data_IF_997700049256
#
_entry.id   IF_997700049256
#
_cell.length_a   1.000
_cell.length_b   1.000
_cell.length_c   1.000
_cell.angle_alpha   90.00
_cell.angle_beta   90.00
_cell.angle_gamma   90.00
#
_symmetry.space_group_name_H-M   'P 1'
#
loop_
_entity.id
_entity.type
_entity.pdbx_description
1 polymer ?
#
# COMPACT_ATOMS: atom_id res chain seq x y z
N UNK A 1 0.26 -36.51 87.34
CA UNK A 1 0.99 -37.60 86.47
C UNK A 1 1.52 -36.90 85.22
N UNK A 2 2.49 -36.69 84.40
CA UNK A 2 2.42 -36.75 82.82
C UNK A 2 3.30 -38.45 82.94
N UNK A 3 3.71 -39.07 81.92
CA UNK A 3 3.46 -38.15 80.27
C UNK A 3 2.16 -38.91 79.82
N UNK A 4 1.92 -38.95 78.52
CA UNK A 4 2.58 -39.39 77.17
C UNK A 4 2.08 -38.58 75.73
N UNK A 5 3.06 -38.37 74.70
CA UNK A 5 2.45 -37.49 73.74
C UNK A 5 2.81 -39.07 72.78
N UNK A 6 1.84 -39.39 72.10
CA UNK A 6 2.46 -40.45 70.90
C UNK A 6 1.28 -39.86 69.70
N UNK A 7 1.83 -39.08 68.82
CA UNK A 7 1.91 -39.00 67.15
C UNK A 7 1.70 -40.06 66.46
N UNK A 8 0.70 -40.08 65.77
CA UNK A 8 1.03 -40.63 64.41
C UNK A 8 0.26 -39.87 63.44
N UNK A 9 1.04 -40.62 61.82
CA UNK A 9 1.21 -39.81 60.95
C UNK A 9 -0.31 -39.93 60.23
N UNK A 10 -0.51 -38.41 59.25
CA UNK A 10 -1.79 -38.61 58.66
C UNK A 10 -1.77 -39.80 57.71
N UNK A 11 -2.96 -40.15 57.06
CA UNK A 11 -3.04 -41.01 56.11
C UNK A 11 -3.48 -40.30 55.26
N UNK A 12 -2.85 -39.88 54.06
CA UNK A 12 -3.00 -39.20 52.80
C UNK A 12 -3.72 -40.54 52.11
N UNK A 13 -4.99 -40.19 51.31
CA UNK A 13 -5.13 -41.08 50.58
C UNK A 13 -4.42 -40.26 49.14
N UNK A 14 -3.66 -40.65 48.80
CA UNK A 14 -2.89 -40.39 47.11
C UNK A 14 -4.34 -40.34 45.98
N UNK A 15 -4.64 -39.31 46.19
CA UNK A 15 -4.74 -39.21 44.03
C UNK A 15 -4.91 -37.75 43.44
N UNK A 16 -3.44 -37.73 43.44
CA UNK A 16 -2.45 -36.50 42.52
C UNK A 16 -3.14 -37.15 41.04
N UNK A 17 -4.21 -36.62 40.28
CA UNK A 17 -3.98 -36.90 39.34
C UNK A 17 -4.43 -35.52 38.66
N UNK A 18 -2.97 -34.72 38.46
CA UNK A 18 -3.36 -33.05 38.37
C UNK A 18 -3.53 -33.12 36.29
N UNK A 19 -4.90 -33.64 36.10
CA UNK A 19 -5.54 -32.96 34.62
C UNK A 19 -5.29 -31.38 34.27
N UNK A 20 -4.06 -30.70 34.68
CA UNK A 20 -3.79 -29.62 34.28
C UNK A 20 -3.31 -30.05 32.60
N UNK A 21 -4.51 -29.93 31.93
CA UNK A 21 -4.91 -30.27 30.64
C UNK A 21 -4.20 -28.51 30.25
N UNK A 22 -3.06 -28.53 29.54
CA UNK A 22 -1.71 -27.84 29.06
C UNK A 22 -2.85 -26.99 27.95
N UNK A 23 -3.42 -26.12 28.13
CA UNK A 23 -3.80 -24.62 27.42
C UNK A 23 -2.78 -24.20 26.92
N UNK A 24 -1.28 -25.35 26.59
CA UNK A 24 -0.82 -24.63 25.07
C UNK A 24 -1.50 -24.48 23.74
N UNK A 25 -2.40 -23.40 23.93
CA UNK A 25 -2.67 -22.41 22.78
C UNK A 25 -1.22 -22.56 22.27
N UNK A 26 -1.15 -23.48 21.25
CA UNK A 26 0.45 -22.95 20.22
C UNK A 26 0.15 -21.70 19.40
N UNK A 27 0.16 -20.75 20.18
CA UNK A 27 0.19 -19.45 19.40
C UNK A 27 1.29 -19.68 18.19
N UNK A 28 0.59 -19.51 16.50
CA UNK A 28 1.42 -19.99 15.26
C UNK A 28 1.86 -18.51 15.11
N UNK A 29 2.93 -18.52 15.83
CA UNK A 29 3.78 -17.70 15.84
C UNK A 29 4.16 -17.61 14.22
N UNK A 30 3.08 -16.32 13.50
CA UNK A 30 3.28 -16.23 12.37
C UNK A 30 4.36 -15.22 11.79
N UNK A 31 5.18 -15.44 11.37
CA UNK A 31 6.43 -14.57 10.96
C UNK A 31 6.46 -13.12 11.01
N UNK A 32 7.07 -12.19 11.51
CA UNK A 32 6.28 -10.71 12.37
C UNK A 32 6.24 -10.07 10.43
N UNK A 33 5.46 -9.86 10.01
CA UNK A 33 5.30 -9.65 8.51
C UNK A 33 5.51 -8.11 8.72
N UNK A 34 6.99 -8.08 8.57
CA UNK A 34 7.86 -6.88 8.02
C UNK A 34 7.34 -6.33 6.52
N UNK A 35 7.56 -4.92 6.21
CA UNK A 35 7.07 -4.35 4.87
C UNK A 35 8.85 -4.47 4.26
N UNK A 36 8.82 -5.06 2.78
CA UNK A 36 10.15 -5.39 2.11
C UNK A 36 10.45 -4.10 2.13
N UNK A 37 10.12 -3.10 1.95
CA UNK A 37 10.64 -2.08 1.00
C UNK A 37 11.09 -1.08 2.48
N UNK A 38 10.04 -0.82 3.10
CA UNK A 38 10.61 0.32 4.33
C UNK A 38 10.37 -0.53 5.68
N UNK A 39 11.78 -0.60 6.12
CA UNK A 39 12.77 -1.12 7.06
C UNK A 39 11.99 -0.25 8.76
N UNK A 40 11.35 -1.16 9.38
CA UNK A 40 10.35 -0.71 10.65
C UNK A 40 11.64 0.17 12.05
N UNK A 41 12.87 -0.25 11.69
CA UNK A 41 13.63 0.58 12.51
C UNK A 41 13.94 2.01 12.55
N UNK A 42 13.89 2.54 10.76
CA UNK A 42 13.91 3.29 10.21
C UNK A 42 12.84 4.65 10.23
N UNK A 43 11.43 3.91 10.41
CA UNK A 43 11.03 4.38 11.03
C UNK A 43 10.34 4.73 12.43
N UNK A 44 10.88 3.91 13.03
CA UNK A 44 10.80 3.60 14.76
C UNK A 44 12.01 5.00 14.76
N UNK A 45 12.86 4.91 14.60
CA UNK A 45 13.99 6.29 14.30
C UNK A 45 13.90 7.53 14.04
N UNK A 46 12.85 7.34 12.77
CA UNK A 46 12.02 8.90 12.50
C UNK A 46 11.50 9.34 13.70
N UNK A 47 10.53 8.03 14.28
CA UNK A 47 9.69 8.83 15.28
C UNK A 47 10.38 9.26 16.38
N UNK A 48 11.24 8.72 16.62
CA UNK A 48 11.82 9.65 18.01
C UNK A 48 12.69 10.71 17.90
N UNK A 49 13.21 10.52 16.60
CA UNK A 49 13.90 12.09 16.23
C UNK A 49 12.43 13.13 16.18
N UNK A 50 11.41 12.87 15.82
CA UNK A 50 10.18 13.68 15.62
C UNK A 50 9.95 14.10 17.15
N UNK A 51 9.81 12.90 17.92
CA UNK A 51 9.79 13.48 19.65
C UNK A 51 10.60 13.94 20.15
N UNK A 52 12.23 14.15 19.95
CA UNK A 52 13.10 14.32 20.14
C UNK A 52 13.24 16.29 19.47
N UNK A 53 12.35 16.37 18.54
CA UNK A 53 12.03 17.70 17.83
C UNK A 53 13.02 18.05 16.60
N UNK A 54 14.11 16.91 16.68
CA UNK A 54 15.19 17.03 15.55
C UNK A 54 14.96 18.13 14.03
N UNK A 55 15.69 19.17 14.12
CA UNK A 55 14.18 19.96 12.97
C UNK A 55 14.57 19.96 11.68
N UNK A 56 15.46 19.01 11.43
CA UNK A 56 15.76 18.12 9.79
C UNK A 56 14.09 17.10 9.68
N UNK A 57 13.80 16.35 10.95
CA UNK A 57 12.94 15.57 10.84
C UNK A 57 11.39 16.19 10.84
N UNK A 58 11.38 17.46 11.49
CA UNK A 58 10.29 18.32 11.85
C UNK A 58 9.74 18.66 10.70
N UNK A 59 10.76 19.37 9.66
CA UNK A 59 10.71 19.71 8.37
C UNK A 59 10.64 18.74 7.31
N UNK A 60 10.57 17.30 7.24
CA UNK A 60 10.41 16.48 6.38
C UNK A 60 8.90 15.92 7.04
N UNK A 61 8.58 15.98 8.66
CA UNK A 61 7.14 15.12 8.54
C UNK A 61 5.94 16.61 8.27
N UNK A 62 6.53 18.05 8.24
CA UNK A 62 5.71 19.00 7.63
C UNK A 62 5.21 18.58 6.27
N UNK A 63 6.16 18.52 5.36
CA UNK A 63 6.06 18.27 4.31
C UNK A 63 5.36 16.64 3.74
N UNK A 64 5.46 15.74 4.73
CA UNK A 64 4.76 14.56 4.41
C UNK A 64 3.30 15.10 4.71
N UNK A 65 2.90 15.49 6.09
CA UNK A 65 1.39 16.62 6.12
C UNK A 65 0.90 16.96 5.53
N UNK A 66 1.72 17.73 4.23
CA UNK A 66 1.18 18.73 3.66
C UNK A 66 0.82 18.32 2.07
N UNK A 67 1.52 16.92 2.05
CA UNK A 67 0.83 15.97 0.82
C UNK A 67 0.41 15.30 1.46
N UNK A 68 -0.21 15.09 2.36
CA UNK A 68 -1.34 13.67 2.80
C UNK A 68 -2.51 14.62 2.77
N UNK A 69 -2.52 15.80 3.01
CA UNK A 69 -3.55 16.78 3.05
C UNK A 69 -3.86 17.39 1.71
N UNK A 70 -3.05 17.27 0.94
CA UNK A 70 -3.16 16.98 -0.93
C UNK A 70 -4.12 16.31 -1.24
N UNK A 71 -3.55 15.09 -1.00
CA UNK A 71 -4.09 13.73 -1.23
C UNK A 71 -5.31 13.21 -0.49
N UNK A 72 -6.01 13.86 0.88
CA UNK A 72 -6.91 13.74 1.27
C UNK A 72 -8.49 14.47 0.06
N UNK A 73 -8.41 15.69 -0.60
CA UNK A 73 -8.93 16.88 -1.14
C UNK A 73 -8.82 16.28 -3.20
N UNK A 74 -8.12 14.94 -3.24
CA UNK A 74 -8.10 14.36 -4.75
C UNK A 74 -9.39 13.20 -4.21
N UNK A 75 -9.77 13.36 -5.63
CA UNK A 75 -11.26 12.12 -6.08
C UNK A 75 -10.40 10.71 -6.08
N UNK A 76 -11.07 9.98 -5.38
CA UNK A 76 -10.59 8.55 -5.97
C UNK A 76 -10.44 8.13 -6.85
N UNK A 77 -9.44 8.09 -7.71
CA UNK A 77 -8.91 7.24 -8.61
C UNK A 77 -9.19 5.87 -9.42
N UNK A 78 -9.59 5.74 -10.49
CA UNK A 78 -9.69 4.68 -11.34
C UNK A 78 -9.60 4.22 -12.54
N UNK A 79 -9.13 3.23 -13.44
CA UNK A 79 -8.39 2.53 -14.96
C UNK A 79 -10.20 3.62 -15.83
N UNK A 80 -11.20 3.63 -14.76
CA UNK A 80 -12.48 3.86 -15.41
C UNK A 80 -12.54 5.18 -16.26
N UNK A 81 -11.66 5.84 -15.62
CA UNK A 81 -11.56 7.44 -15.86
C UNK A 81 -10.72 8.11 -17.24
N UNK A 82 -10.12 6.87 -17.75
CA UNK A 82 -9.65 7.24 -19.03
C UNK A 82 -10.75 7.58 -20.31
N UNK A 83 -10.08 8.69 -20.87
CA UNK A 83 -10.91 8.65 -22.71
C UNK A 83 -10.84 7.27 -23.55
N UNK A 84 -9.24 6.67 -23.45
CA UNK A 84 -9.23 5.88 -24.50
C UNK A 84 -9.57 4.39 -23.99
N UNK A 85 -9.72 3.12 -24.92
CA UNK A 85 -10.15 2.20 -24.05
C UNK A 85 -9.17 0.77 -24.81
N UNK A 86 -8.45 0.21 -23.99
CA UNK A 86 -7.55 -0.71 -24.96
C UNK A 86 -8.18 -1.58 -25.86
N UNK A 87 -7.25 -2.32 -26.44
CA UNK A 87 -8.00 -3.05 -27.58
C UNK A 87 -8.69 -4.16 -27.20
N UNK A 88 -8.33 -4.74 -25.93
CA UNK A 88 -9.51 -5.42 -25.36
C UNK A 88 -11.00 -5.16 -25.90
N UNK A 89 -11.10 -4.10 -25.59
CA UNK A 89 -12.44 -3.30 -25.73
C UNK A 89 -13.13 -3.36 -23.94
N UNK A 90 -12.07 -3.79 -22.63
CA UNK A 90 -12.57 -3.60 -21.89
C UNK A 90 -11.77 -2.41 -21.16
N UNK A 91 -12.36 -1.32 -20.46
CA UNK A 91 -12.17 -0.02 -19.40
C UNK A 91 -11.44 -0.61 -18.24
N UNK A 92 -11.74 -1.88 -17.96
CA UNK A 92 -10.76 -2.25 -16.34
C UNK A 92 -9.45 -2.39 -16.80
N UNK A 93 -9.10 -2.86 -18.44
CA UNK A 93 -7.48 -3.30 -18.73
C UNK A 93 -6.97 -1.44 -18.22
N UNK A 94 -5.61 -1.72 -17.73
CA UNK A 94 -4.99 -0.80 -17.50
C UNK A 94 -3.98 -0.24 -19.15
N UNK A 95 -4.27 0.73 -19.19
CA UNK A 95 -4.14 1.30 -20.46
C UNK A 95 -2.46 2.33 -20.05
N UNK A 96 -1.78 2.26 -21.27
CA UNK A 96 -0.63 3.71 -21.10
C UNK A 96 0.26 3.79 -22.47
N UNK A 97 1.00 4.85 -22.83
CA UNK A 97 1.79 4.48 -24.07
C UNK A 97 2.82 4.37 -23.26
N UNK A 98 3.81 4.35 -24.29
CA UNK A 98 5.67 4.58 -23.64
C UNK A 98 5.85 5.74 -24.01
N UNK A 99 7.20 6.11 -23.09
CA UNK A 99 7.07 7.60 -23.21
C UNK A 99 8.30 8.11 -24.83
N UNK A 100 8.42 6.92 -24.94
CA UNK A 100 9.85 7.89 -26.09
C UNK A 100 9.15 7.21 -27.54
N UNK A 101 7.88 6.89 -27.95
CA UNK A 101 7.18 6.82 -29.18
C UNK A 101 6.26 8.19 -29.40
N UNK A 102 6.69 8.76 -31.12
CA UNK A 102 5.49 9.85 -31.27
C UNK A 102 5.21 9.39 -32.46
N UNK A 103 4.11 10.60 -32.78
CA UNK A 103 3.53 10.23 -34.10
C UNK A 103 4.45 10.40 -35.78
N UNK A 104 4.35 9.96 -36.30
CA UNK A 104 5.58 10.18 -37.51
C UNK A 104 5.54 11.19 -38.53
N UNK A 105 6.08 12.08 -38.77
CA UNK A 105 5.60 13.79 -39.15
C UNK A 105 5.37 13.29 -41.04
N UNK A 106 5.95 12.38 -41.66
CA UNK A 106 6.31 12.16 -42.73
C UNK A 106 4.64 11.22 -42.96
N UNK A 107 3.61 11.00 -42.36
CA UNK A 107 2.58 9.93 -42.29
C UNK A 107 1.69 11.12 -41.95
N UNK A 108 0.06 10.92 -42.78
CA UNK A 108 -1.23 11.51 -42.74
C UNK A 108 -1.85 11.40 -41.28
N UNK A 109 -1.40 10.44 -40.72
CA UNK A 109 -2.01 9.96 -39.72
C UNK A 109 -1.39 9.76 -38.70
N UNK A 110 0.30 10.16 -39.07
CA UNK A 110 1.15 9.66 -37.95
C UNK A 110 1.34 8.62 -37.70
N UNK A 111 0.96 7.42 -38.62
CA UNK A 111 1.30 6.08 -37.80
C UNK A 111 2.16 4.81 -39.15
N UNK A 112 2.83 3.99 -38.75
CA UNK A 112 2.89 3.67 -36.95
C UNK A 112 3.48 4.56 -36.53
N UNK A 113 3.78 5.08 -34.85
CA UNK A 113 4.93 5.77 -34.19
C UNK A 113 6.18 5.03 -34.23
N UNK A 114 7.23 6.16 -34.14
CA UNK A 114 8.62 6.59 -34.27
C UNK A 114 8.84 6.43 -33.27
N UNK A 115 10.29 5.24 -32.73
CA UNK A 115 11.24 5.77 -31.60
C UNK A 115 11.92 7.01 -31.46
N UNK A 116 11.97 7.98 -30.47
CA UNK A 116 12.49 8.97 -30.42
C UNK A 116 13.38 8.79 -29.27
N UNK A 117 14.85 8.64 -28.54
CA UNK A 117 15.06 7.62 -27.29
C UNK A 117 15.34 9.24 -26.65
N UNK A 118 14.75 9.13 -25.47
CA UNK A 118 14.96 10.13 -24.42
C UNK A 118 13.97 11.13 -24.35
N UNK A 119 13.60 11.58 -25.52
CA UNK A 119 12.30 12.72 -26.17
C UNK A 119 10.88 12.30 -25.58
N UNK A 120 10.77 12.79 -24.60
CA UNK A 120 9.18 12.30 -23.92
C UNK A 120 8.03 12.49 -24.47
N UNK A 121 7.17 11.98 -25.11
CA UNK A 121 5.92 12.36 -25.54
C UNK A 121 5.07 13.07 -24.69
N UNK A 122 4.55 14.16 -24.60
CA UNK A 122 3.70 14.08 -23.58
C UNK A 122 2.00 13.67 -23.88
N UNK A 123 1.58 12.73 -24.59
CA UNK A 123 0.16 11.90 -24.30
C UNK A 123 0.66 10.57 -23.18
N UNK A 124 2.19 10.45 -23.40
CA UNK A 124 2.25 9.34 -22.35
C UNK A 124 1.99 9.76 -20.64
N UNK A 125 2.03 10.91 -20.61
CA UNK A 125 1.69 11.35 -19.45
C UNK A 125 0.05 12.14 -19.36
N UNK A 126 -0.61 12.08 -20.60
CA UNK A 126 -1.86 12.52 -20.66
C UNK A 126 -3.14 11.99 -19.79
N UNK A 127 -4.07 12.52 -19.43
CA UNK A 127 -5.64 11.88 -18.97
C UNK A 127 -6.00 10.82 -19.56
N UNK A 128 -6.01 10.87 -20.66
CA UNK A 128 -5.91 9.59 -21.62
C UNK A 128 -6.40 8.37 -22.04
N UNK A 129 -4.69 8.24 -20.82
CA UNK A 129 -4.46 6.53 -20.65
C UNK A 129 -4.20 6.70 -19.21
N UNK A 130 -3.54 5.86 -18.35
CA UNK A 130 -4.04 5.09 -17.08
C UNK A 130 -2.56 5.21 -16.03
N UNK A 131 -1.26 5.81 -16.52
CA UNK A 131 -0.14 5.81 -16.55
C UNK A 131 0.02 7.10 -14.81
N UNK A 132 0.15 8.38 -15.53
CA UNK A 132 -0.13 9.61 -14.99
C UNK A 132 -1.00 8.92 -13.80
N UNK A 133 -2.36 9.01 -13.67
CA UNK A 133 -3.24 8.45 -12.75
C UNK A 133 -3.11 7.23 -12.18
N UNK A 134 -2.35 6.13 -11.92
CA UNK A 134 -1.67 5.23 -11.57
C UNK A 134 -0.49 5.58 -10.51
N UNK A 135 0.68 5.94 -10.91
CA UNK A 135 1.13 6.95 -10.44
C UNK A 135 0.87 8.21 -9.30
N UNK A 136 -0.50 8.45 -9.39
CA UNK A 136 -1.06 9.84 -8.41
C UNK A 136 -1.49 8.64 -7.39
N UNK A 137 -2.24 7.96 -7.77
CA UNK A 137 -2.62 6.67 -6.58
C UNK A 137 -1.98 6.12 -5.91
N UNK A 138 -0.48 5.64 -6.10
CA UNK A 138 0.22 5.18 -5.33
C UNK A 138 1.50 6.22 -4.47
N UNK A 139 1.38 6.87 -5.20
CA UNK A 139 2.19 8.28 -4.11
C UNK A 139 0.99 8.62 -3.21
N UNK A 140 -0.51 9.27 -3.46
CA UNK A 140 -0.71 9.47 -2.28
C UNK A 140 -1.49 8.19 -1.44
N UNK A 141 -1.67 7.55 -1.55
CA UNK A 141 -1.72 5.99 -1.14
C UNK A 141 -0.56 5.63 0.10
N UNK A 142 0.46 6.36 -0.95
CA UNK A 142 2.20 5.92 -0.13
C UNK A 142 2.10 7.06 1.44
N UNK A 143 1.78 8.34 0.39
CA UNK A 143 2.02 9.73 1.42
C UNK A 143 1.10 9.56 2.42
N UNK A 144 -0.23 9.31 2.46
CA UNK A 144 -1.40 9.08 3.33
C UNK A 144 -1.09 8.24 4.19
N UNK A 145 -0.44 6.93 3.69
CA UNK A 145 -0.30 5.14 4.64
C UNK A 145 1.02 5.91 5.80
N UNK A 146 1.74 6.66 5.27
CA UNK A 146 3.22 7.14 6.16
C UNK A 146 2.46 8.71 7.13
N UNK A 147 1.62 9.45 6.35
CA UNK A 147 1.08 10.36 7.51
C UNK A 147 0.29 9.88 8.80
N UNK A 148 -0.34 8.48 8.15
CA UNK A 148 -0.78 7.75 9.27
C UNK A 148 -0.22 7.35 10.19
N UNK A 149 0.43 6.83 10.08
CA UNK A 149 1.52 6.12 10.84
C UNK A 149 2.29 7.24 11.88
N UNK A 150 2.78 8.08 11.22
CA UNK A 150 3.95 9.03 12.31
C UNK A 150 2.62 10.30 12.95
N UNK A 151 1.42 10.80 12.28
CA UNK A 151 0.51 11.27 12.82
C UNK A 151 -1.19 10.49 13.80
N UNK A 152 -0.98 9.55 13.80
CA UNK A 152 -2.11 8.57 13.82
C UNK A 152 -3.46 9.34 13.40
N UNK A 153 -3.65 10.45 12.80
CA UNK A 153 -4.77 10.64 12.09
C UNK A 153 -5.10 9.63 11.50
N UNK A 154 -6.56 9.33 11.52
CA UNK A 154 -7.57 8.30 11.45
C UNK A 154 -7.79 8.35 9.70
N UNK A 155 -8.21 9.61 9.38
CA UNK A 155 -8.38 10.54 7.79
C UNK A 155 -7.61 10.05 7.04
N UNK A 156 -6.42 9.97 7.36
CA UNK A 156 -5.42 9.25 6.25
C UNK A 156 -5.63 7.98 5.46
N UNK A 157 -5.42 7.28 6.87
CA UNK A 157 -5.59 6.10 6.85
C UNK A 157 -7.22 5.32 5.99
N UNK A 158 -8.41 6.04 6.72
CA UNK A 158 -9.40 6.02 5.79
C UNK A 158 -9.40 6.59 3.94
N UNK A 159 -8.71 7.85 3.81
CA UNK A 159 -9.04 7.75 2.50
C UNK A 159 -8.02 6.51 1.74
N UNK A 160 -6.66 6.40 2.57
CA UNK A 160 -5.89 5.49 1.57
C UNK A 160 -6.88 4.01 1.02
N UNK A 161 -7.60 3.70 2.42
CA UNK A 161 -8.55 2.07 1.95
C UNK A 161 -9.57 2.65 1.50
N UNK A 162 -10.10 3.58 1.20
CA UNK A 162 -11.53 4.25 -0.31
C UNK A 162 -10.71 4.04 -1.90
N UNK A 163 -9.31 4.59 -1.58
CA UNK A 163 -8.60 4.30 -3.12
C UNK A 163 -7.95 3.07 -3.34
N UNK A 164 -7.83 1.97 -2.38
CA UNK A 164 -7.17 1.16 -2.42
C UNK A 164 -8.45 0.26 -2.61
N UNK A 165 -9.73 0.06 -2.34
CA UNK A 165 -10.81 -0.34 -2.68
C UNK A 165 -11.62 0.42 -3.86
N UNK A 166 -11.17 1.12 -4.59
CA UNK A 166 -12.02 1.64 -5.55
C UNK A 166 -10.82 1.77 -6.60
N UNK A 167 -9.34 1.26 -6.70
CA UNK A 167 -8.71 0.90 -7.75
C UNK A 167 -8.38 -0.74 -7.46
N UNK A 168 -8.43 -1.76 -6.34
CA UNK A 168 -8.07 -2.44 -6.76
C UNK A 168 -9.32 -3.67 -6.66
N UNK A 169 -10.51 -3.16 -5.79
CA UNK A 169 -11.79 -4.07 -5.47
C UNK A 169 -13.07 -4.10 -6.03
N UNK A 170 -13.08 -2.46 -6.02
CA UNK A 170 -15.03 -2.46 -6.24
C UNK A 170 -15.05 -2.62 -8.07
N UNK A 171 -16.03 -3.50 -8.25
CA UNK A 171 -16.00 -4.28 -9.66
C UNK A 171 -16.28 -3.17 -10.54
N UNK A 172 -16.87 -1.81 -10.26
CA UNK A 172 -17.46 -0.78 -11.20
C UNK A 172 -16.64 0.05 -11.70
N UNK A 173 -15.09 -0.15 -10.63
CA UNK A 173 -14.10 1.01 -10.91
C UNK A 173 -12.58 0.40 -11.09
N UNK A 174 -12.86 -1.23 -10.60
CA UNK A 174 -11.26 -1.42 -10.39
C UNK A 174 -10.51 -2.31 -11.60
N UNK A 175 -9.32 -2.10 -11.51
CA UNK A 175 -8.08 -2.11 -12.15
C UNK A 175 -8.12 -3.56 -12.71
N UNK A 176 -8.62 -4.57 -14.05
CA UNK A 176 -8.07 -6.17 -14.13
C UNK A 176 -6.50 -6.53 -13.95
N UNK A 177 -6.35 -7.43 -13.43
CA UNK A 177 -4.92 -7.66 -12.17
C UNK A 177 -4.14 -8.14 -13.52
N UNK A 178 -3.76 -7.27 -14.42
CA UNK A 178 -2.74 -7.72 -15.83
C UNK A 178 -2.35 -6.18 -15.99
N UNK A 179 -1.44 -6.16 -17.09
CA UNK A 179 -0.42 -5.08 -18.05
C UNK A 179 -0.59 -5.25 -18.95
N UNK A 180 -1.56 -6.28 -20.07
CA UNK A 180 -1.26 -6.45 -21.51
C UNK A 180 -1.39 -5.43 -22.30
N UNK A 181 -2.16 -4.18 -21.93
CA UNK A 181 -1.86 -2.86 -22.51
C UNK A 181 -1.17 -1.90 -22.10
N UNK A 182 -0.31 -1.88 -21.01
CA UNK A 182 0.31 -1.46 -20.65
C UNK A 182 1.99 -1.09 -21.92
N UNK A 183 2.19 0.33 -21.56
CA UNK A 183 3.25 0.67 -23.04
C UNK A 183 2.99 0.18 -24.59
N UNK A 184 1.34 0.40 -24.78
CA UNK A 184 0.94 0.58 -26.02
C UNK A 184 1.61 1.11 -27.65
N UNK A 185 2.08 0.90 -28.16
CA UNK A 185 2.36 1.50 -29.56
C UNK A 185 1.64 1.54 -30.17
N UNK A 186 1.00 2.69 -31.10
CA UNK A 186 0.09 3.01 -31.68
C UNK A 186 0.88 2.60 -33.50
N UNK A 187 -0.18 1.66 -33.93
CA UNK A 187 0.90 1.21 -35.30
C UNK A 187 -0.38 1.31 -36.77
N UNK A 188 -1.54 1.54 -36.44
CA UNK A 188 -2.83 1.43 -37.50
C UNK A 188 -4.21 1.81 -37.08
#
# INVERSE_FOLDING_TARGET
MLPIKMALLPRLPLLALTLAALFHAGGSSAAEGHPLIVKLDDLQYSQQQLTAKTPAFVGAYNKLLSSADRALKQPLYSVMDKSLTAASGDKHDYYSFPPYWWPDPSKKDGLPYIRKDGETNPDANSDATDKKRLVAMSNDVSNLALAWYFSQNPAYAQKAREQLVNWFINPQTRMNPNLQYAQAIPRD
#
